data_IF_330953733764
#
_entry.id   IF_330953733764
#
_cell.length_a   1.000
_cell.length_b   1.000
_cell.length_c   1.000
_cell.angle_alpha   90.00
_cell.angle_beta   90.00
_cell.angle_gamma   90.00
#
_symmetry.space_group_name_H-M   'P 1'
#
loop_
_entity.id
_entity.type
_entity.pdbx_description
1 polymer ?
#
# COMPACT_ATOMS: atom_id res chain seq x y z
N UNK A 1 -3.67 4.52 29.50
CA UNK A 1 -4.46 5.40 29.60
C UNK A 1 -5.49 5.38 30.38
N UNK A 2 -5.85 6.29 31.00
CA UNK A 2 -7.18 6.69 31.75
C UNK A 2 -6.46 6.43 33.06
N UNK A 3 -5.08 6.78 33.28
CA UNK A 3 -4.23 6.25 34.97
C UNK A 3 -4.08 4.79 35.39
N UNK A 4 -4.94 3.82 34.22
CA UNK A 4 -4.82 2.82 34.47
C UNK A 4 -3.56 1.71 34.40
N UNK A 5 -2.45 1.77 35.01
CA UNK A 5 -1.31 1.17 35.14
C UNK A 5 -1.93 -0.72 34.76
N UNK A 6 -0.81 -1.55 34.57
CA UNK A 6 -0.49 -3.16 34.80
C UNK A 6 -2.30 -3.76 34.16
N UNK A 7 -2.90 -3.38 32.62
CA UNK A 7 -4.22 -3.64 32.14
C UNK A 7 -3.66 -5.13 31.62
N UNK A 8 -4.44 -6.14 32.13
CA UNK A 8 -4.39 -7.35 30.98
C UNK A 8 -5.68 -7.76 30.54
N UNK A 9 -5.80 -7.80 29.21
CA UNK A 9 -6.49 -8.28 28.31
C UNK A 9 -6.66 -9.91 27.98
N UNK A 10 -7.69 -11.04 28.32
CA UNK A 10 -8.02 -12.05 27.51
C UNK A 10 -8.79 -12.43 26.75
N UNK A 11 -7.97 -13.41 25.55
CA UNK A 11 -9.25 -13.56 24.85
C UNK A 11 -8.43 -14.52 24.01
N UNK A 12 -9.13 -15.05 22.53
CA UNK A 12 -8.65 -16.25 22.19
C UNK A 12 -7.91 -15.63 20.20
N UNK A 13 -7.31 -16.31 19.35
CA UNK A 13 -6.99 -15.91 18.09
C UNK A 13 -8.09 -15.98 17.26
N UNK A 14 -9.07 -15.14 16.71
CA UNK A 14 -10.24 -15.42 16.37
C UNK A 14 -9.97 -15.76 14.55
N UNK A 15 -8.82 -15.26 14.02
CA UNK A 15 -8.23 -15.29 12.71
C UNK A 15 -6.87 -15.09 12.48
N UNK A 16 -6.25 -15.72 11.42
CA UNK A 16 -4.66 -15.50 10.81
C UNK A 16 -4.99 -14.71 9.74
N UNK A 17 -4.39 -13.83 8.86
CA UNK A 17 -3.96 -13.44 7.71
C UNK A 17 -4.96 -12.46 7.38
N UNK A 18 -5.41 -11.84 8.54
CA UNK A 18 -6.77 -10.88 8.30
C UNK A 18 -5.89 -9.53 7.13
N UNK A 19 -6.59 -9.03 5.78
CA UNK A 19 -6.39 -8.56 4.83
C UNK A 19 -7.50 -7.37 5.35
N UNK A 20 -7.19 -6.28 5.91
CA UNK A 20 -8.29 -4.75 6.39
C UNK A 20 -8.17 -3.92 5.04
N UNK A 21 -7.79 -3.74 4.41
CA UNK A 21 -6.89 -2.94 3.81
C UNK A 21 -6.58 -1.55 3.93
N UNK A 22 -6.18 -1.44 5.45
CA UNK A 22 -5.31 -0.34 6.23
C UNK A 22 -4.10 -0.45 5.00
N UNK A 23 -3.41 -0.99 4.20
CA UNK A 23 -2.00 -1.16 4.18
C UNK A 23 -1.64 -2.54 2.84
N UNK A 24 -0.69 -1.99 1.95
CA UNK A 24 -0.08 -3.09 1.23
C UNK A 24 0.33 -4.55 1.55
N UNK A 25 0.71 -4.34 2.80
CA UNK A 25 1.35 -5.76 3.50
C UNK A 25 -0.17 -6.38 4.33
N UNK A 26 -0.80 -5.83 5.15
CA UNK A 26 -1.58 -6.17 5.81
C UNK A 26 -1.90 -7.71 6.04
N UNK A 27 -1.49 -8.63 6.73
CA UNK A 27 -1.69 -9.94 7.71
C UNK A 27 -1.53 -9.70 8.83
N UNK A 28 -3.17 -9.27 9.64
CA UNK A 28 -2.87 -9.14 11.07
C UNK A 28 -3.67 -10.46 11.54
N UNK A 29 -3.21 -10.73 12.83
CA UNK A 29 -3.98 -11.53 13.98
C UNK A 29 -5.33 -10.99 14.33
N UNK A 30 -6.39 -11.90 13.93
CA UNK A 30 -7.18 -10.75 14.56
C UNK A 30 -7.65 -11.72 15.85
N UNK A 31 -8.34 -10.62 17.10
CA UNK A 31 -8.56 -11.51 18.37
C UNK A 31 -9.68 -11.21 19.18
N UNK A 32 -10.43 -11.12 19.76
CA UNK A 32 -11.33 -10.87 20.78
C UNK A 32 -10.85 -10.48 22.07
N UNK A 33 -10.17 -10.61 22.27
CA UNK A 33 -9.30 -9.78 23.36
C UNK A 33 -9.52 -8.26 23.11
N UNK A 34 -9.86 -7.51 24.41
CA UNK A 34 -9.93 -6.26 24.25
C UNK A 34 -9.03 -5.63 24.04
N UNK A 35 -8.95 -4.83 23.02
CA UNK A 35 -7.66 -3.79 22.54
C UNK A 35 -8.36 -2.13 22.48
N UNK A 36 -7.74 -1.79 23.41
CA UNK A 36 -8.35 -0.15 23.67
C UNK A 36 -7.33 0.92 23.10
N UNK A 37 -6.87 2.26 23.50
CA UNK A 37 -6.33 3.14 23.63
C UNK A 37 -5.62 2.92 24.52
N UNK A 38 -3.97 2.38 24.42
CA UNK A 38 -2.49 2.51 25.79
C UNK A 38 -2.04 0.71 25.25
N UNK A 39 -2.96 -0.22 24.99
CA UNK A 39 -2.46 -1.48 25.09
C UNK A 39 -1.64 -1.42 23.46
N UNK A 40 -2.11 -0.67 22.37
CA UNK A 40 -1.12 -0.72 20.86
C UNK A 40 0.21 -0.40 21.82
N UNK A 41 1.26 -1.23 20.59
CA UNK A 41 2.29 -1.63 21.00
C UNK A 41 2.77 -2.21 22.04
N UNK A 42 1.65 -3.03 22.68
CA UNK A 42 1.96 -3.62 23.69
C UNK A 42 2.11 -5.26 22.93
N UNK A 43 2.58 -6.18 23.83
CA UNK A 43 2.45 -7.74 23.19
C UNK A 43 0.97 -8.35 23.32
N UNK A 44 1.42 -9.10 22.21
CA UNK A 44 -0.51 -10.26 21.98
C UNK A 44 0.82 -11.14 22.69
N UNK A 45 0.92 -11.98 23.55
CA UNK A 45 1.10 -13.35 23.98
C UNK A 45 -0.03 -14.74 24.31
N UNK A 46 1.09 -15.74 23.96
CA UNK A 46 0.55 -17.04 24.05
C UNK A 46 0.17 -17.45 25.02
N UNK A 47 -0.64 -18.81 25.65
CA UNK A 47 -0.41 -19.35 27.36
C UNK A 47 1.14 -19.75 27.43
N UNK A 48 2.11 -19.89 26.62
CA UNK A 48 3.19 -20.12 27.24
C UNK A 48 4.13 -18.79 27.29
N UNK A 49 3.25 -17.26 27.65
CA UNK A 49 4.08 -16.43 27.52
C UNK A 49 5.54 -15.96 26.79
N UNK A 50 5.33 -16.25 25.30
CA UNK A 50 5.69 -16.07 24.29
C UNK A 50 4.98 -15.53 23.03
N UNK A 51 5.28 -14.20 22.95
CA UNK A 51 5.16 -13.51 22.24
C UNK A 51 4.53 -13.49 20.26
N UNK A 52 3.33 -13.28 20.03
CA UNK A 52 3.07 -13.99 18.96
C UNK A 52 3.03 -12.72 18.23
N UNK A 53 2.07 -11.47 19.19
CA UNK A 53 2.07 -10.29 17.62
C UNK A 53 2.34 -8.68 18.51
N UNK A 54 1.92 -8.20 18.13
CA UNK A 54 1.99 -6.48 18.60
C UNK A 54 1.03 -5.90 18.30
N UNK A 55 0.13 -5.60 19.56
CA UNK A 55 -1.33 -5.13 19.39
C UNK A 55 -1.12 -3.61 18.27
N UNK A 56 -2.19 -3.33 17.37
CA UNK A 56 -1.88 -2.34 16.36
C UNK A 56 -3.54 -1.47 16.73
N UNK A 57 -4.20 -1.87 16.29
CA UNK A 57 -5.49 -1.35 16.46
C UNK A 57 -7.07 -1.99 16.14
N UNK A 58 -7.78 -1.48 16.38
CA UNK A 58 -9.42 -2.06 16.58
C UNK A 58 -10.55 -1.60 15.40
N UNK A 59 -11.23 -2.10 15.08
CA UNK A 59 -11.87 -1.94 14.22
C UNK A 59 -13.28 -1.11 15.19
N UNK A 60 -13.53 0.12 14.63
CA UNK A 60 -14.42 1.40 15.12
C UNK A 60 -15.69 1.25 14.88
N UNK A 61 -16.46 1.80 15.22
CA UNK A 61 -18.00 1.64 15.28
C UNK A 61 -18.38 0.70 15.89
N UNK A 62 -19.96 0.20 15.51
CA UNK A 62 -20.54 -0.85 15.65
C UNK A 62 -19.90 -2.67 16.09
N UNK A 63 -18.75 -2.64 15.58
CA UNK A 63 -18.11 -4.03 15.72
C UNK A 63 -17.21 -3.62 16.88
N UNK A 64 -17.44 -4.66 18.12
CA UNK A 64 -17.24 -4.97 18.93
C UNK A 64 -16.05 -6.15 18.74
N UNK A 65 -15.02 -6.08 20.11
CA UNK A 65 -14.31 -6.88 20.08
C UNK A 65 -13.57 -7.85 18.83
N UNK A 66 -13.16 -6.83 18.38
CA UNK A 66 -12.08 -7.03 17.02
C UNK A 66 -11.20 -6.24 16.92
N UNK A 67 -10.02 -7.15 17.28
CA UNK A 67 -8.76 -6.48 18.26
C UNK A 67 -7.87 -6.74 16.92
N UNK A 68 -6.56 -6.27 16.60
CA UNK A 68 -6.15 -7.15 15.41
C UNK A 68 -4.30 -6.47 15.60
N UNK A 69 -3.65 -7.77 15.85
CA UNK A 69 -1.93 -7.43 15.94
C UNK A 69 -1.08 -7.43 14.80
N UNK A 70 -0.11 -7.26 14.40
CA UNK A 70 0.78 -7.90 13.85
C UNK A 70 1.66 -9.05 14.00
N UNK A 71 1.66 -10.10 13.40
CA UNK A 71 2.35 -11.13 13.49
C UNK A 71 3.81 -10.88 13.83
N UNK A 72 4.31 -11.76 15.18
CA UNK A 72 5.13 -11.62 15.82
C UNK A 72 6.64 -11.62 14.39
N UNK A 73 6.22 -12.97 13.68
CA UNK A 73 6.95 -13.28 12.55
C UNK A 73 7.71 -12.07 11.64
N UNK A 74 6.13 -11.43 10.93
CA UNK A 74 6.48 -10.15 10.18
C UNK A 74 7.35 -8.68 10.97
N UNK A 75 7.23 -8.73 12.14
CA UNK A 75 7.81 -8.00 12.32
C UNK A 75 8.98 -8.49 13.31
N UNK A 76 9.88 -9.38 13.16
CA UNK A 76 10.86 -9.57 13.14
C UNK A 76 11.88 -9.25 12.35
N UNK A 77 11.45 -9.39 11.21
CA UNK A 77 12.52 -8.97 10.05
C UNK A 77 12.74 -7.24 9.88
N UNK A 78 11.76 -6.92 10.51
CA UNK A 78 11.40 -5.43 10.97
C UNK A 78 12.46 -4.73 11.49
N UNK A 79 12.37 -5.51 13.00
CA UNK A 79 13.04 -5.11 14.61
C UNK A 79 14.81 -5.03 13.99
N UNK A 80 14.92 -6.38 13.44
CA UNK A 80 16.82 -6.66 12.89
C UNK A 80 17.08 -5.63 11.82
N UNK A 81 16.39 -5.53 11.16
CA UNK A 81 16.80 -3.85 10.35
C UNK A 81 16.25 -2.47 10.92
N UNK A 82 15.55 -2.30 11.47
CA UNK A 82 16.16 -1.06 12.26
C UNK A 82 17.02 -1.19 13.63
N UNK A 83 17.77 -2.13 14.02
CA UNK A 83 18.29 -2.78 15.03
C UNK A 83 19.84 -2.27 14.26
N UNK A 84 20.01 -3.03 13.54
CA UNK A 84 21.43 -2.68 12.56
C UNK A 84 21.47 -1.92 11.61
N UNK A 85 20.67 -1.59 11.36
CA UNK A 85 20.47 -0.12 10.18
C UNK A 85 19.94 1.09 10.25
N UNK A 86 19.29 1.45 10.95
CA UNK A 86 18.18 2.54 11.99
C UNK A 86 16.92 2.60 10.74
N UNK A 87 16.95 1.90 9.39
CA UNK A 87 15.44 1.71 8.45
C UNK A 87 15.48 0.58 7.78
N UNK A 88 14.63 0.63 7.35
CA UNK A 88 13.61 -0.87 6.65
C UNK A 88 14.34 -0.39 4.89
N UNK A 89 14.28 -1.74 4.58
CA UNK A 89 15.17 -1.33 3.38
C UNK A 89 14.31 -2.76 2.54
N UNK A 90 12.87 -2.24 2.40
CA UNK A 90 11.91 -3.11 1.16
C UNK A 90 12.82 -4.00 0.11
N UNK A 91 12.55 -4.60 -0.28
CA UNK A 91 13.29 -5.43 -1.61
C UNK A 91 11.79 -5.65 -2.74
N UNK A 92 12.19 -5.55 -3.66
CA UNK A 92 11.49 -5.25 -4.74
C UNK A 92 11.99 -6.34 -5.88
N UNK A 93 11.11 -7.45 -6.55
CA UNK A 93 11.46 -7.94 -7.76
C UNK A 93 10.64 -7.10 -9.00
N UNK A 94 10.19 -6.37 -9.39
CA UNK A 94 9.81 -5.34 -10.44
C UNK A 94 8.72 -6.13 -11.17
N UNK A 95 7.98 -6.27 -10.63
CA UNK A 95 6.53 -7.15 -11.67
C UNK A 95 5.52 -6.62 -10.84
N UNK A 96 4.70 -5.90 -11.97
CA UNK A 96 3.04 -5.77 -11.79
C UNK A 96 2.50 -6.96 -12.33
N UNK A 97 1.60 -7.22 -11.29
CA UNK A 97 0.97 -8.91 -11.35
C UNK A 97 -0.52 -8.47 -11.37
N UNK A 98 -1.66 -9.22 -11.80
CA UNK A 98 -2.78 -9.45 -11.03
C UNK A 98 -3.12 -10.71 -11.10
N UNK A 99 -4.40 -10.94 -9.80
CA UNK A 99 -4.63 -11.81 -9.22
C UNK A 99 -5.68 -12.81 -9.97
N UNK A 100 -5.51 -14.15 -10.79
CA UNK A 100 -5.95 -14.57 -11.31
C UNK A 100 -7.42 -15.65 -10.74
N UNK A 101 -8.36 -14.48 -11.04
CA UNK A 101 -9.91 -15.40 -10.93
C UNK A 101 -10.23 -15.91 -11.95
N UNK A 102 -11.65 -16.52 -11.80
CA UNK A 102 -12.39 -16.82 -12.57
C UNK A 102 -12.43 -16.23 -14.16
N UNK A 103 -12.71 -14.98 -13.78
CA UNK A 103 -12.48 -14.05 -15.43
C UNK A 103 -11.75 -14.22 -16.35
N UNK A 104 -10.62 -13.80 -15.19
CA UNK A 104 -8.76 -13.71 -16.01
C UNK A 104 -8.75 -15.40 -16.66
N UNK A 105 -8.96 -16.34 -15.48
CA UNK A 105 -9.22 -17.90 -16.65
C UNK A 105 -9.59 -18.17 -17.55
N UNK A 106 -10.97 -17.25 -17.37
CA UNK A 106 -11.79 -17.51 -18.46
C UNK A 106 -11.13 -17.03 -20.19
N UNK A 107 -11.24 -15.54 -19.59
CA UNK A 107 -10.53 -14.42 -20.88
C UNK A 107 -9.77 -15.14 -21.09
N UNK A 108 -8.49 -16.04 -20.62
CA UNK A 108 -6.88 -15.96 -21.28
C UNK A 108 -6.93 -17.60 -21.42
N UNK A 109 -8.02 -18.40 -21.38
CA UNK A 109 -8.24 -19.95 -20.96
C UNK A 109 -7.07 -20.60 -20.48
N UNK A 110 -7.00 -20.37 -19.23
CA UNK A 110 -5.99 -20.83 -18.20
C UNK A 110 -6.61 -22.14 -17.13
N UNK A 111 -5.74 -23.30 -17.56
CA UNK A 111 -5.74 -23.86 -16.68
C UNK A 111 -5.14 -23.71 -15.27
N UNK A 112 -5.43 -22.94 -14.49
CA UNK A 112 -5.03 -23.04 -13.11
C UNK A 112 -6.12 -22.43 -11.87
N UNK A 113 -5.96 -23.06 -10.78
CA UNK A 113 -6.35 -22.83 -9.97
C UNK A 113 -6.38 -21.77 -9.09
N UNK A 114 -4.61 -21.04 -9.08
CA UNK A 114 -4.42 -19.73 -8.21
C UNK A 114 -3.09 -19.42 -8.65
N UNK A 115 -2.52 -18.11 -8.67
CA UNK A 115 -1.53 -17.26 -9.07
C UNK A 115 -2.12 -15.73 -9.47
N UNK A 116 -0.58 -15.38 -9.93
CA UNK A 116 -0.33 -13.66 -10.33
C UNK A 116 0.00 -13.94 -11.59
N UNK A 117 -0.80 -13.21 -12.49
CA UNK A 117 -0.94 -12.88 -14.02
C UNK A 117 0.17 -11.71 -13.74
N UNK A 118 1.26 -12.37 -14.61
CA UNK A 118 2.62 -11.03 -14.95
C UNK A 118 1.91 -9.87 -16.07
N UNK A 119 1.49 -8.69 -15.73
CA UNK A 119 0.62 -7.70 -16.94
C UNK A 119 2.10 -7.05 -17.71
N UNK A 120 3.14 -6.68 -16.46
CA UNK A 120 4.43 -5.72 -16.62
C UNK A 120 5.48 -6.07 -15.96
N UNK A 121 6.45 -6.25 -16.76
CA UNK A 121 7.91 -6.30 -16.09
C UNK A 121 8.99 -5.04 -16.22
N UNK A 122 9.42 -4.82 -15.07
CA UNK A 122 10.48 -3.04 -15.02
C UNK A 122 12.13 -3.66 -15.76
N UNK A 123 11.79 -2.49 -16.43
CA UNK A 123 13.00 -2.80 -17.17
C UNK A 123 14.39 -2.46 -16.37
N UNK A 124 15.41 -3.49 -16.50
CA UNK A 124 16.50 -3.24 -15.62
C UNK A 124 16.34 -4.27 -14.24
N UNK A 125 15.18 -4.60 -14.03
CA UNK A 125 14.83 -5.53 -12.31
C UNK A 125 15.20 -6.41 -12.24
N UNK A 126 15.10 -7.52 -10.59
CA UNK A 126 15.16 -8.59 -10.83
C UNK A 126 14.30 -9.55 -11.56
N UNK A 127 13.57 -9.31 -11.86
CA UNK A 127 12.74 -10.01 -12.47
C UNK A 127 13.12 -10.09 -14.01
N UNK A 128 13.32 -9.04 -14.26
CA UNK A 128 13.60 -9.14 -15.90
C UNK A 128 15.01 -9.73 -16.16
N UNK A 129 15.92 -9.93 -15.31
CA UNK A 129 17.21 -10.33 -15.31
C UNK A 129 16.99 -11.97 -15.06
N UNK A 130 16.49 -12.25 -14.44
CA UNK A 130 15.86 -13.51 -14.18
C UNK A 130 14.93 -14.20 -15.04
N UNK A 131 14.87 -13.43 -15.92
CA UNK A 131 13.84 -13.83 -17.64
C UNK A 131 12.03 -14.05 -16.86
N UNK A 132 11.80 -13.27 -16.41
CA UNK A 132 10.28 -13.32 -16.20
C UNK A 132 9.77 -12.69 -17.13
N UNK A 133 8.89 -12.82 -18.10
CA UNK A 133 7.89 -12.09 -18.93
C UNK A 133 6.50 -11.94 -18.55
N UNK A 134 6.20 -11.28 -19.12
CA UNK A 134 4.52 -10.74 -19.74
C UNK A 134 3.46 -12.05 -19.85
N UNK A 135 2.68 -12.18 -19.28
CA UNK A 135 1.35 -13.48 -19.60
C UNK A 135 2.41 -15.13 -18.45
N UNK A 136 3.28 -14.56 -17.92
CA UNK A 136 3.61 -15.84 -17.06
C UNK A 136 2.88 -15.83 -15.61
N UNK A 137 2.37 -17.13 -15.00
CA UNK A 137 1.75 -16.84 -13.88
C UNK A 137 2.36 -17.39 -12.91
N UNK A 138 2.87 -16.86 -12.34
CA UNK A 138 3.06 -17.11 -10.55
C UNK A 138 2.60 -17.80 -9.71
N UNK A 139 2.81 -19.08 -9.89
CA UNK A 139 1.69 -19.84 -8.62
C UNK A 139 2.73 -20.33 -7.16
N UNK A 140 4.11 -20.29 -7.31
CA UNK A 140 4.44 -20.61 -5.74
C UNK A 140 5.82 -19.81 -6.08
N UNK A 141 6.01 -19.50 -4.79
CA UNK A 141 7.19 -18.70 -4.16
C UNK A 141 8.06 -18.99 -2.72
N UNK A 142 9.30 -20.00 -3.26
CA UNK A 142 9.86 -20.34 -2.00
C UNK A 142 9.54 -21.85 -1.81
N UNK A 143 8.58 -22.67 -2.51
CA UNK A 143 7.80 -23.25 -2.56
C UNK A 143 6.58 -23.25 -1.93
N UNK A 144 5.90 -21.98 -1.26
CA UNK A 144 4.94 -21.78 -0.72
C UNK A 144 3.80 -21.56 -2.09
N UNK A 145 2.43 -22.03 -2.00
CA UNK A 145 1.44 -21.12 -2.83
C UNK A 145 1.53 -19.98 -2.74
N UNK A 146 0.89 -19.28 -4.11
CA UNK A 146 0.26 -17.76 -3.78
C UNK A 146 -0.21 -17.55 -4.18
N UNK A 147 -1.01 -17.55 -3.31
CA UNK A 147 -2.71 -17.42 -3.17
C UNK A 147 -3.39 -15.65 -3.37
N UNK A 148 -2.66 -14.76 -2.74
CA UNK A 148 -3.09 -13.55 -3.14
C UNK A 148 -1.48 -12.67 -2.99
N UNK A 149 -1.56 -11.15 -4.14
CA UNK A 149 -1.09 -10.17 -4.20
C UNK A 149 -0.50 -9.60 -3.19
N UNK A 150 -1.46 -9.50 -2.14
CA UNK A 150 -0.88 -8.81 -0.43
C UNK A 150 0.26 -9.58 0.25
N UNK A 151 -0.29 -11.05 -0.03
CA UNK A 151 0.89 -12.58 0.29
C UNK A 151 2.17 -12.34 -0.11
N UNK A 152 2.29 -12.59 -1.41
CA UNK A 152 3.31 -12.59 -2.26
C UNK A 152 4.41 -10.74 -2.24
N UNK A 153 3.43 -9.66 -2.05
CA UNK A 153 4.16 -8.39 -2.10
C UNK A 153 4.74 -8.33 -0.84
N UNK A 154 4.61 -9.16 0.71
CA UNK A 154 4.35 -8.78 1.56
C UNK A 154 6.07 -9.57 1.95
N UNK A 155 5.65 -10.85 1.06
CA UNK A 155 7.01 -11.92 1.31
C UNK A 155 8.51 -11.27 0.77
N UNK A 156 7.93 -10.37 -0.37
CA UNK A 156 8.68 -9.73 -1.20
C UNK A 156 9.54 -9.16 -0.57
N UNK A 157 8.76 -7.77 -0.36
CA UNK A 157 8.98 -6.33 0.79
C UNK A 157 9.99 -6.42 1.73
N UNK A 158 9.59 -7.63 2.66
CA UNK A 158 10.41 -8.02 4.11
C UNK A 158 11.59 -9.57 3.91
N UNK A 159 11.59 -9.62 2.44
CA UNK A 159 12.82 -10.38 2.25
C UNK A 159 14.40 -9.76 2.87
N UNK A 160 15.20 -10.63 3.35
CA UNK A 160 16.59 -10.07 3.73
C UNK A 160 17.01 -9.12 2.59
N UNK A 161 18.03 -8.01 2.64
CA UNK A 161 18.74 -7.34 1.54
C UNK A 161 19.27 -7.99 0.80
N UNK A 162 19.15 -8.53 -0.80
CA UNK A 162 19.87 -9.07 -2.24
C UNK A 162 19.27 -10.86 -1.61
N UNK A 163 18.80 -11.10 -0.85
CA UNK A 163 18.28 -12.33 -1.39
C UNK A 163 17.99 -13.11 -2.54
N UNK A 164 18.06 -14.56 -2.27
CA UNK A 164 17.44 -14.76 -3.91
C UNK A 164 16.43 -16.11 -3.36
N UNK A 165 15.36 -15.61 -4.08
CA UNK A 165 13.86 -16.35 -4.09
C UNK A 165 13.70 -17.18 -5.20
N UNK A 166 13.00 -18.50 -5.21
CA UNK A 166 12.75 -19.45 -5.98
C UNK A 166 11.08 -18.82 -6.47
N UNK A 167 10.96 -18.96 -7.44
CA UNK A 167 9.40 -18.98 -8.24
C UNK A 167 9.35 -19.84 -8.81
N UNK A 168 7.94 -20.79 -8.88
CA UNK A 168 7.30 -21.39 -9.88
C UNK A 168 6.31 -20.95 -10.77
N UNK A 169 6.66 -20.65 -11.78
CA UNK A 169 6.06 -19.80 -13.12
C UNK A 169 5.31 -21.26 -13.95
N UNK A 170 4.35 -20.71 -14.17
CA UNK A 170 3.75 -21.13 -15.40
C UNK A 170 3.68 -20.42 -16.63
N UNK A 171 4.20 -20.87 -17.98
CA UNK A 171 4.07 -20.32 -19.01
C UNK A 171 4.12 -21.15 -20.07
N UNK A 172 3.32 -20.55 -21.15
CA UNK A 172 2.85 -21.47 -22.34
C UNK A 172 2.51 -23.09 -21.38
N UNK A 173 1.72 -23.11 -20.86
CA UNK A 173 0.98 -24.56 -20.13
C UNK A 173 2.38 -25.58 -19.66
N UNK A 174 3.61 -24.53 -18.97
CA UNK A 174 4.85 -25.50 -18.64
C UNK A 174 4.71 -24.85 -17.26
N UNK A 175 4.75 -25.97 -16.09
CA UNK A 175 5.68 -25.15 -14.98
C UNK A 175 7.06 -25.27 -15.24
N UNK A 176 7.87 -23.77 -14.52
CA UNK A 176 9.05 -23.72 -14.94
C UNK A 176 9.96 -22.71 -13.68
N UNK A 177 10.96 -23.56 -12.75
CA UNK A 177 11.25 -22.69 -11.96
C UNK A 177 12.08 -21.83 -12.29
N UNK A 178 12.39 -20.84 -11.47
CA UNK A 178 13.41 -19.20 -11.37
C UNK A 178 13.89 -19.18 -10.53
N UNK A 179 14.85 -18.66 -10.64
CA UNK A 179 15.57 -17.87 -9.49
C UNK A 179 15.59 -16.53 -9.53
N UNK A 180 15.70 -15.28 -8.64
CA UNK A 180 14.97 -14.04 -9.10
C UNK A 180 16.16 -13.61 -7.70
N UNK A 181 17.03 -12.92 -7.78
CA UNK A 181 18.04 -12.23 -6.84
C UNK A 181 17.00 -10.56 -6.42
N UNK A 182 16.63 -10.73 -5.28
CA UNK A 182 15.81 -9.39 -5.09
C UNK A 182 16.94 -8.21 -5.57
N UNK A 183 16.52 -6.90 -5.50
CA UNK A 183 16.95 -5.43 -5.33
C UNK A 183 16.39 -4.93 -4.10
N UNK A 184 16.92 -3.40 -3.43
CA UNK A 184 16.57 -3.31 -2.72
C UNK A 184 15.32 -2.32 -3.50
N UNK A 185 14.44 -1.97 -2.89
CA UNK A 185 13.02 -0.79 -4.04
C UNK A 185 13.39 0.07 -3.37
N UNK A 186 14.35 0.79 -4.49
CA UNK A 186 14.74 2.44 -4.75
C UNK A 186 13.44 3.21 -4.49
N UNK A 187 13.49 3.95 -3.75
CA UNK A 187 12.75 5.01 -3.93
C UNK A 187 12.16 5.43 -5.24
N UNK A 188 10.90 5.13 -5.23
CA UNK A 188 10.18 5.34 -6.65
C UNK A 188 10.19 6.76 -6.35
N UNK A 189 11.60 7.86 -7.10
CA UNK A 189 10.61 9.43 -7.72
C UNK A 189 8.91 9.55 -7.64
N UNK A 190 8.17 9.55 -6.44
CA UNK A 190 7.09 9.61 -6.75
C UNK A 190 6.70 10.74 -7.53
N UNK A 191 6.26 10.39 -8.89
CA UNK A 191 5.86 11.60 -9.45
C UNK A 191 3.88 12.27 -8.90
N UNK A 192 3.70 11.56 -7.80
CA UNK A 192 2.99 12.19 -6.82
C UNK A 192 3.23 12.93 -5.85
N UNK A 193 4.88 12.78 -5.47
CA UNK A 193 5.50 13.90 -4.59
C UNK A 193 5.15 15.24 -5.21
N UNK A 194 5.20 15.12 -6.84
CA UNK A 194 5.35 16.78 -7.44
C UNK A 194 3.63 17.15 -7.47
N UNK A 195 2.88 16.45 -7.72
CA UNK A 195 1.47 16.81 -7.75
C UNK A 195 0.61 16.36 -6.77
N UNK A 196 0.87 16.49 -5.25
CA UNK A 196 0.29 16.37 -4.42
C UNK A 196 -0.50 14.99 -4.28
N UNK A 197 -0.39 14.07 -4.80
CA UNK A 197 -0.76 12.60 -4.97
C UNK A 197 -2.06 12.97 -6.10
N UNK A 198 -2.06 13.65 -6.92
CA UNK A 198 -3.11 14.03 -7.70
C UNK A 198 -2.25 13.18 -9.06
N UNK A 199 -3.26 12.25 -9.81
CA UNK A 199 -3.44 12.32 -11.28
C UNK A 199 -4.08 12.86 -12.23
N UNK A 200 -3.41 13.52 -13.11
CA UNK A 200 -3.55 14.77 -14.59
C UNK A 200 -4.39 14.61 -15.37
N UNK A 201 -4.88 14.92 -15.72
CA UNK A 201 -5.17 15.29 -17.43
C UNK A 201 -6.07 17.10 -17.64
N UNK A 202 -5.07 17.57 -18.77
CA UNK A 202 -5.68 18.52 -19.53
C UNK A 202 -7.30 18.60 -19.59
N UNK A 203 -7.19 19.62 -19.27
CA UNK A 203 -9.03 19.95 -20.06
C UNK A 203 -9.31 21.22 -20.26
N UNK A 204 -10.21 21.92 -21.31
CA UNK A 204 -10.63 23.39 -21.92
C UNK A 204 -10.64 24.03 -20.77
N UNK A 205 -10.89 24.13 -19.32
CA UNK A 205 -11.17 24.98 -18.25
C UNK A 205 -9.69 25.02 -17.42
N UNK A 206 -8.87 24.13 -17.74
CA UNK A 206 -7.93 23.70 -16.86
C UNK A 206 -7.18 22.28 -16.99
N UNK A 207 -7.05 21.90 -15.33
CA UNK A 207 -6.63 20.72 -15.20
C UNK A 207 -7.61 19.73 -14.71
N UNK A 208 -8.31 18.79 -15.31
CA UNK A 208 -8.90 17.63 -14.66
C UNK A 208 -8.31 16.79 -13.96
N UNK A 209 -8.97 16.30 -12.51
CA UNK A 209 -8.24 15.24 -11.54
C UNK A 209 -8.76 13.98 -12.04
N UNK A 210 -7.86 13.10 -12.44
CA UNK A 210 -8.88 12.27 -12.58
C UNK A 210 -8.56 11.09 -11.52
N UNK A 211 -7.36 10.92 -10.50
CA UNK A 211 -7.74 10.19 -9.39
C UNK A 211 -6.96 10.95 -8.45
N UNK A 212 -7.13 10.51 -7.33
CA UNK A 212 -6.07 10.89 -6.16
C UNK A 212 -5.93 10.25 -4.85
N UNK A 213 -4.68 10.24 -5.14
CA UNK A 213 -4.00 9.05 -3.97
C UNK A 213 -4.97 8.57 -3.06
N UNK A 214 -5.02 8.10 -1.67
CA UNK A 214 -5.42 8.47 -0.67
C UNK A 214 -4.89 8.62 0.51
N UNK A 215 -2.95 8.44 0.51
CA UNK A 215 -2.59 8.75 1.37
C UNK A 215 -1.94 10.00 0.64
N UNK A 216 -2.83 11.24 0.26
CA UNK A 216 -1.99 12.40 -0.07
C UNK A 216 -2.27 13.31 0.42
N UNK A 217 -2.13 14.53 1.24
CA UNK A 217 -2.72 15.55 1.71
C UNK A 217 -4.23 16.31 1.30
N UNK A 218 -3.93 15.73 -0.57
CA UNK A 218 -5.12 16.41 -1.19
C UNK A 218 -6.48 15.23 -0.88
N UNK A 219 -6.08 13.74 -0.28
CA UNK A 219 -7.45 12.79 0.09
C UNK A 219 -8.37 13.53 0.97
N UNK A 220 -9.79 13.14 0.38
CA UNK A 220 -11.26 14.04 1.00
C UNK A 220 -11.05 15.50 0.80
N UNK A 221 -9.82 16.15 0.04
CA UNK A 221 -10.56 17.03 0.06
C UNK A 221 -10.51 17.69 -1.75
N UNK A 222 -10.23 16.98 -2.66
CA UNK A 222 -9.75 17.10 -3.84
C UNK A 222 -10.96 15.62 -4.25
N UNK A 223 -11.40 15.77 -5.23
CA UNK A 223 -11.47 14.53 -6.22
C UNK A 223 -11.72 14.08 -7.40
N UNK A 224 -11.92 13.24 -7.93
CA UNK A 224 -11.58 12.82 -9.56
C UNK A 224 -12.66 13.81 -9.87
N UNK A 225 -12.75 14.24 -11.11
CA UNK A 225 -13.67 15.08 -11.89
C UNK A 225 -13.48 16.46 -11.92
N UNK A 226 -12.83 16.58 -10.19
CA UNK A 226 -12.52 17.92 -10.11
C UNK A 226 -11.87 19.17 -11.22
N UNK A 227 -11.86 19.81 -12.03
CA UNK A 227 -10.87 20.61 -12.80
C UNK A 227 -10.58 21.95 -11.71
N UNK A 228 -9.11 21.69 -11.70
CA UNK A 228 -8.48 22.97 -10.90
C UNK A 228 -7.83 24.15 -12.18
N UNK A 229 -8.63 25.01 -12.16
CA UNK A 229 -8.83 26.04 -12.77
C UNK A 229 -7.19 27.30 -11.97
N UNK A 230 -6.94 27.09 -10.78
CA UNK A 230 -6.23 28.37 -10.11
C UNK A 230 -5.39 27.37 -9.06
N UNK A 231 -4.18 27.75 -8.55
CA UNK A 231 -3.62 27.47 -6.76
C UNK A 231 -3.03 28.64 -6.57
N UNK A 232 -3.73 29.00 -5.58
CA UNK A 232 -3.17 30.58 -4.18
C UNK A 232 -3.19 31.42 -5.40
N UNK A 233 -4.70 31.74 -5.93
CA UNK A 233 -4.72 32.31 -7.04
C UNK A 233 -3.81 32.56 -8.59
N UNK A 234 -2.69 31.66 -8.44
CA UNK A 234 -2.28 32.18 -9.41
C UNK A 234 -3.13 31.17 -10.60
N UNK A 235 -3.48 31.29 -12.35
CA UNK A 235 -4.31 30.54 -13.31
C UNK A 235 -3.63 29.52 -13.47
N UNK A 236 -4.08 28.24 -13.39
CA UNK A 236 -3.57 26.84 -13.88
C UNK A 236 -4.52 26.61 -15.82
N UNK A 237 -3.11 26.36 -16.73
CA UNK A 237 -3.77 26.27 -17.92
C UNK A 237 -3.93 24.56 -18.53
N UNK A 238 -2.92 24.38 -17.93
CA UNK A 238 -2.47 22.77 -18.51
C UNK A 238 -1.87 22.02 -17.30
N UNK A 239 -1.74 20.83 -17.38
CA UNK A 239 -0.88 19.96 -16.18
C UNK A 239 0.86 20.33 -15.99
N UNK A 240 1.06 21.11 -17.12
CA UNK A 240 2.69 21.39 -17.17
C UNK A 240 2.51 22.69 -16.31
N UNK A 241 1.50 23.49 -16.55
CA UNK A 241 1.51 25.05 -15.58
C UNK A 241 1.42 24.04 -14.39
N UNK A 242 0.27 23.37 -13.86
CA UNK A 242 0.19 23.14 -12.87
C UNK A 242 1.05 22.36 -12.08
N UNK A 243 1.85 21.62 -12.65
CA UNK A 243 3.08 20.92 -11.51
C UNK A 243 4.44 21.80 -11.66
N UNK A 244 4.61 22.74 -12.34
CA UNK A 244 5.79 23.55 -12.39
C UNK A 244 4.80 24.41 -11.06
N UNK A 245 4.21 24.96 -10.93
CA UNK A 245 3.52 26.41 -9.75
C UNK A 245 2.92 25.15 -8.60
N UNK A 246 3.06 24.03 -8.61
CA UNK A 246 2.53 22.74 -6.86
C UNK A 246 4.30 22.78 -6.52
N UNK A 247 5.37 22.81 -7.32
CA UNK A 247 7.14 22.25 -7.21
C UNK A 247 7.10 23.88 -7.18
N UNK A 248 7.10 25.06 -7.24
CA UNK A 248 7.40 26.32 -6.94
C UNK A 248 6.97 26.95 -5.38
N UNK A 249 5.63 26.15 -5.39
CA UNK A 249 4.79 25.94 -3.99
C UNK A 249 5.21 24.95 -3.09
N UNK A 250 6.40 24.02 -3.32
CA UNK A 250 6.46 23.11 -2.66
C UNK A 250 6.79 23.19 -0.98
N UNK A 251 6.95 23.99 -0.56
CA UNK A 251 7.36 24.14 0.99
C UNK A 251 6.13 25.17 1.73
N UNK A 252 5.47 25.70 1.28
CA UNK A 252 3.81 25.72 1.81
C UNK A 252 3.23 24.91 2.41
N UNK A 253 2.61 24.87 3.38
CA UNK A 253 1.64 23.82 4.21
C UNK A 253 0.53 23.69 3.67
N UNK A 254 -0.20 24.94 2.88
CA UNK A 254 -1.58 24.99 2.72
C UNK A 254 -1.44 25.67 1.67
N UNK A 255 -2.10 25.23 0.52
CA UNK A 255 -2.41 25.27 -0.91
C UNK A 255 -4.38 25.70 -1.28
N UNK A 256 -4.53 26.64 -1.76
CA UNK A 256 -5.69 27.13 -2.21
C UNK A 256 -6.18 26.49 -3.16
N UNK A 257 -6.94 25.34 -3.54
CA UNK A 257 -7.30 25.38 -5.17
C UNK A 257 -8.20 25.77 -5.67
N UNK A 258 -8.61 26.46 -6.25
CA UNK A 258 -9.84 26.86 -6.95
C UNK A 258 -10.28 25.95 -7.87
N UNK A 259 -11.61 24.81 -7.95
CA UNK A 259 -11.66 24.24 -8.80
C UNK A 259 -13.11 24.31 -8.93
N UNK A 260 -13.52 23.87 -10.45
CA UNK A 260 -14.92 23.75 -10.78
C UNK A 260 -15.11 22.16 -10.71
N UNK A 261 -16.37 21.97 -9.98
CA UNK A 261 -16.98 20.74 -8.66
C UNK A 261 -17.77 20.99 -9.75
N UNK A 262 -19.18 19.96 -10.25
CA UNK A 262 -20.58 19.96 -10.70
C UNK A 262 -20.45 21.48 -10.92
N UNK A 263 -20.33 21.75 -11.72
CA UNK A 263 -20.09 23.13 -12.64
C UNK A 263 -20.14 24.40 -11.63
N UNK A 264 -19.86 24.19 -10.69
CA UNK A 264 -19.76 25.43 -9.59
C UNK A 264 -18.22 25.82 -9.18
N UNK A 265 -17.64 27.01 -8.93
CA UNK A 265 -16.57 27.06 -9.20
C UNK A 265 -16.38 27.68 -7.43
N UNK A 266 -15.37 26.61 -6.59
CA UNK A 266 -14.69 26.65 -5.30
C UNK A 266 -14.00 26.35 -5.20
N UNK A 267 -13.12 27.13 -3.51
CA UNK A 267 -11.89 27.29 -3.49
C UNK A 267 -11.64 25.86 -2.35
N UNK A 268 -11.19 25.07 -2.45
CA UNK A 268 -10.56 24.13 -1.56
C UNK A 268 -9.11 24.20 -1.05
N UNK A 269 -9.11 24.03 0.18
CA UNK A 269 -8.02 24.20 1.33
C UNK A 269 -7.29 23.12 1.53
N UNK A 270 -5.91 22.76 1.05
CA UNK A 270 -5.67 21.29 0.85
C UNK A 270 -4.22 21.70 1.91
N UNK A 271 -4.12 21.32 3.22
CA UNK A 271 -2.91 21.16 4.11
C UNK A 271 -2.03 20.12 4.03
N UNK A 272 -0.58 20.41 4.23
CA UNK A 272 -0.10 18.93 4.03
C UNK A 272 0.12 18.27 5.90
N UNK A 273 -0.65 18.87 6.68
CA UNK A 273 -0.64 18.67 7.82
C UNK A 273 -2.30 17.51 8.49
N UNK A 274 -2.76 17.73 7.06
CA UNK A 274 -3.97 16.71 6.97
C UNK A 274 -5.44 18.08 6.70
N UNK A 275 -6.45 17.34 6.11
CA UNK A 275 -7.26 18.41 5.47
C UNK A 275 -8.41 18.90 6.76
N UNK A 276 -8.18 19.55 7.50
CA UNK A 276 -9.74 20.16 8.49
C UNK A 276 -10.30 21.05 7.10
N UNK A 277 -11.57 20.82 7.05
CA UNK A 277 -12.93 21.75 6.54
C UNK A 277 -12.89 22.60 7.49
N UNK A 278 -12.64 24.04 7.47
CA UNK A 278 -12.98 25.23 8.08
C UNK A 278 -14.51 25.38 7.78
N UNK A 279 -15.20 24.95 8.70
CA UNK A 279 -16.88 25.14 8.82
C UNK A 279 -16.75 27.02 9.06
N UNK A 280 -17.70 27.45 8.14
CA UNK A 280 -18.18 28.68 7.97
C UNK A 280 -19.02 29.43 8.97
#
# INVERSE_FOLDING_TARGET
PFGLDRTLTVGVVSAKSREMGAGKFDNFIQTDAAINPGNSGGPLLNINGEVIGINTMILGGQAQNLGFAIPINMAKNVIIQLIENKEVKRQQLGVTVQEVNDQVKKDLDLDVDHGLLVVKVEEKSPAEKAGITVNDIITELNGEKVDSFTMFARNIAFSKPGETVTLTLLRDGKSIRIKARLEEEKPQKSTEEKSWGLTLKNDDNGVRITDVNKKSPAYRALYPDDVIVAVNRQRVRDVKDLEKLLDDLKDRDRLYFTVIRDGQMQTIVVSKRGSGVLPY
#
